data_IF_738098832809
#
_entry.id   IF_738098832809
#
_cell.length_a   1.000
_cell.length_b   1.000
_cell.length_c   1.000
_cell.angle_alpha   90.00
_cell.angle_beta   90.00
_cell.angle_gamma   90.00
#
_symmetry.space_group_name_H-M   'P 1'
#
loop_
_entity.id
_entity.type
_entity.pdbx_description
1 polymer ?
#
# COMPACT_ATOMS: atom_id res chain seq x y z
N UNK A 1 1.14 -45.70 24.21
CA UNK A 1 2.31 -45.58 25.12
C UNK A 1 3.20 -44.92 23.36
N UNK A 2 2.86 -46.15 21.98
CA UNK A 2 3.57 -45.30 20.99
C UNK A 2 3.44 -44.34 19.93
N UNK A 3 2.04 -43.84 20.18
CA UNK A 3 1.45 -42.54 19.69
C UNK A 3 2.18 -41.63 20.33
N UNK A 4 2.58 -41.01 21.62
CA UNK A 4 3.00 -40.89 21.85
C UNK A 4 4.83 -39.82 22.01
N UNK A 5 5.22 -41.31 21.57
CA UNK A 5 6.46 -40.90 21.22
C UNK A 5 6.93 -40.88 19.61
N UNK A 6 6.01 -40.74 18.75
CA UNK A 6 6.15 -40.75 17.59
C UNK A 6 6.04 -39.09 17.45
N UNK A 7 4.74 -38.60 18.50
CA UNK A 7 4.83 -37.15 18.36
C UNK A 7 6.15 -36.28 18.94
N UNK A 8 6.46 -36.87 20.61
CA UNK A 8 7.29 -36.61 20.36
C UNK A 8 8.82 -35.80 19.98
N UNK A 9 9.47 -37.84 18.65
CA UNK A 9 10.12 -37.32 17.57
C UNK A 9 9.88 -36.18 17.22
N UNK A 10 8.73 -36.36 16.55
CA UNK A 10 8.33 -35.38 15.12
C UNK A 10 8.80 -33.87 15.85
N UNK A 11 8.52 -33.79 16.93
CA UNK A 11 8.26 -31.88 17.24
C UNK A 11 9.72 -31.85 17.83
N UNK A 12 11.02 -32.85 18.26
CA UNK A 12 12.61 -32.85 18.33
C UNK A 12 13.15 -32.70 17.34
N UNK A 13 12.97 -33.59 16.01
CA UNK A 13 13.07 -33.21 14.95
C UNK A 13 13.02 -32.26 13.82
N UNK A 14 11.65 -31.25 13.85
CA UNK A 14 11.76 -29.97 14.03
C UNK A 14 11.95 -28.88 14.26
N UNK A 15 12.11 -28.68 16.15
CA UNK A 15 13.11 -27.87 16.55
C UNK A 15 14.68 -27.82 15.78
N UNK A 16 15.43 -29.01 15.84
CA UNK A 16 16.55 -29.47 15.43
C UNK A 16 16.94 -28.56 13.90
N UNK A 17 15.51 -28.89 13.08
CA UNK A 17 15.37 -28.15 11.68
C UNK A 17 15.61 -26.67 11.43
N UNK A 18 15.32 -26.15 12.97
CA UNK A 18 14.98 -24.19 12.97
C UNK A 18 16.48 -24.00 13.22
N UNK A 19 17.33 -25.06 13.82
CA UNK A 19 18.92 -24.06 14.53
C UNK A 19 19.28 -24.08 13.26
N UNK A 20 19.43 -24.69 12.07
CA UNK A 20 20.36 -24.60 11.34
C UNK A 20 19.75 -23.33 10.14
N UNK A 21 19.32 -22.66 10.18
CA UNK A 21 19.05 -21.39 9.16
C UNK A 21 18.96 -20.38 10.09
N UNK A 22 20.55 -20.34 10.49
CA UNK A 22 20.80 -18.83 10.96
C UNK A 22 22.14 -18.38 9.49
N UNK A 23 21.53 -17.55 9.06
CA UNK A 23 22.16 -17.11 7.85
C UNK A 23 23.38 -16.44 8.40
N UNK A 24 24.67 -16.70 7.80
CA UNK A 24 25.67 -16.22 7.63
C UNK A 24 25.74 -14.38 7.74
N UNK A 25 25.48 -13.51 8.22
CA UNK A 25 25.66 -11.98 7.94
C UNK A 25 27.25 -11.76 8.22
N UNK A 26 27.33 -11.54 6.86
CA UNK A 26 29.12 -11.04 6.01
C UNK A 26 28.73 -9.82 6.57
N UNK A 27 29.89 -9.53 7.97
CA UNK A 27 30.31 -8.28 8.29
C UNK A 27 31.41 -8.20 7.83
N UNK A 28 31.74 -6.92 6.45
CA UNK A 28 32.06 -6.37 6.34
C UNK A 28 33.44 -5.58 7.29
N UNK A 29 35.10 -6.43 7.70
CA UNK A 29 35.82 -5.39 7.84
C UNK A 29 36.25 -5.22 7.13
N UNK A 30 36.46 -3.79 6.87
CA UNK A 30 37.27 -3.00 6.30
C UNK A 30 39.02 -2.91 6.97
N UNK A 31 39.70 -2.99 6.79
CA UNK A 31 41.35 -2.79 7.43
C UNK A 31 41.46 -1.26 6.97
N UNK A 32 41.46 -0.47 8.34
CA UNK A 32 41.37 0.27 8.55
C UNK A 32 42.97 1.30 8.00
N UNK A 33 43.55 1.09 6.69
CA UNK A 33 44.67 1.13 6.24
C UNK A 33 45.09 2.13 5.09
N UNK A 34 43.34 2.99 4.74
CA UNK A 34 43.46 4.18 3.62
C UNK A 34 43.76 5.11 3.81
N UNK A 35 44.99 6.10 3.87
CA UNK A 35 45.08 7.96 3.78
C UNK A 35 43.96 8.39 4.13
N UNK A 36 43.50 8.87 4.65
CA UNK A 36 42.26 9.75 4.80
C UNK A 36 43.03 11.03 4.15
N UNK A 37 41.37 11.36 2.98
CA UNK A 37 41.92 12.77 2.01
C UNK A 37 41.55 13.39 3.16
N UNK A 38 42.59 14.48 3.23
CA UNK A 38 42.56 15.65 3.72
C UNK A 38 41.87 16.66 2.81
N UNK A 39 40.34 17.33 3.52
CA UNK A 39 39.43 17.90 3.48
C UNK A 39 39.68 19.03 2.59
N UNK A 40 39.94 19.18 0.78
CA UNK A 40 40.29 20.22 0.56
C UNK A 40 38.68 20.85 0.49
N UNK A 41 38.48 21.69 1.41
CA UNK A 41 37.14 22.32 1.74
C UNK A 41 37.43 23.90 1.63
N UNK A 42 37.79 24.07 0.33
CA UNK A 42 37.57 25.37 -0.83
C UNK A 42 36.91 25.02 -1.87
N UNK A 43 36.01 24.71 -2.57
CA UNK A 43 35.09 24.62 -3.37
C UNK A 43 34.22 25.74 -2.78
N UNK A 44 34.20 26.88 -3.57
CA UNK A 44 32.99 28.30 -3.55
C UNK A 44 31.95 27.48 -3.57
N UNK A 45 30.76 28.02 -2.49
CA UNK A 45 29.40 27.65 -3.10
C UNK A 45 28.91 27.68 -3.98
N UNK A 46 27.68 26.92 -3.82
CA UNK A 46 26.86 26.83 -5.53
C UNK A 46 25.87 28.38 -5.53
N UNK A 47 25.99 28.93 -6.70
CA UNK A 47 25.12 30.18 -6.94
C UNK A 47 24.20 29.55 -6.27
N UNK A 48 22.98 30.78 -5.73
CA UNK A 48 21.78 30.33 -5.01
C UNK A 48 20.81 30.07 -6.19
N UNK A 49 19.65 29.41 -5.83
CA UNK A 49 18.58 29.62 -6.91
C UNK A 49 18.24 30.47 -7.07
N UNK A 50 17.30 30.38 -8.77
CA UNK A 50 16.56 31.62 -9.00
C UNK A 50 15.37 31.79 -8.23
N UNK A 51 15.32 32.84 -8.24
CA UNK A 51 13.70 33.36 -7.71
C UNK A 51 12.81 32.32 -8.15
N UNK A 52 11.60 32.06 -6.88
CA UNK A 52 11.11 31.06 -7.89
C UNK A 52 10.06 32.29 -8.53
N UNK A 53 9.12 31.84 -9.91
CA UNK A 53 8.07 32.44 -10.80
C UNK A 53 7.02 32.99 -10.21
N UNK A 54 6.65 34.72 -9.64
CA UNK A 54 5.53 34.53 -9.84
C UNK A 54 4.43 34.35 -10.66
N UNK A 55 3.78 33.31 -10.74
CA UNK A 55 2.76 33.63 -11.88
C UNK A 55 1.64 34.01 -11.28
N UNK A 56 1.60 34.87 -12.19
CA UNK A 56 -0.12 35.44 -12.01
C UNK A 56 -1.16 34.87 -12.25
N UNK A 57 -2.11 34.79 -11.55
CA UNK A 57 -3.48 33.86 -11.55
C UNK A 57 -3.89 34.82 -12.81
N UNK A 58 -4.83 33.39 -13.80
CA UNK A 58 -5.18 33.55 -15.01
C UNK A 58 -6.61 34.81 -14.90
N UNK A 59 -6.58 35.98 -15.45
CA UNK A 59 -7.44 37.14 -15.50
C UNK A 59 -9.03 36.55 -15.80
N UNK A 60 -9.67 36.05 -15.24
CA UNK A 60 -11.33 35.38 -15.58
C UNK A 60 -11.94 36.56 -16.96
N UNK A 61 -11.82 36.02 -18.10
CA UNK A 61 -12.65 36.45 -19.15
C UNK A 61 -13.96 36.89 -19.13
N UNK A 62 -14.15 37.75 -19.35
CA UNK A 62 -16.02 38.24 -19.53
C UNK A 62 -17.04 37.27 -20.05
N UNK A 63 -16.51 37.57 -21.40
CA UNK A 63 -17.17 36.56 -22.56
C UNK A 63 -16.76 34.84 -22.51
N UNK A 64 -16.14 34.56 -21.77
CA UNK A 64 -15.51 33.31 -21.54
C UNK A 64 -16.43 32.25 -21.17
N UNK A 65 -17.28 31.29 -22.20
CA UNK A 65 -18.15 30.24 -21.46
C UNK A 65 -17.96 29.58 -20.09
N UNK A 66 -18.88 29.89 -19.17
CA UNK A 66 -18.98 29.71 -18.30
C UNK A 66 -18.07 28.20 -17.98
N UNK A 67 -17.19 27.63 -17.03
CA UNK A 67 -16.17 26.68 -16.81
C UNK A 67 -17.53 25.44 -15.93
N UNK A 68 -18.22 24.90 -17.01
CA UNK A 68 -18.79 23.56 -16.20
C UNK A 68 -18.35 22.90 -15.36
N UNK A 69 -18.45 22.90 -13.56
CA UNK A 69 -17.96 22.00 -12.60
C UNK A 69 -17.95 20.79 -13.41
N UNK A 70 -17.06 20.09 -13.69
CA UNK A 70 -16.94 18.64 -14.07
C UNK A 70 -16.62 17.84 -12.81
N UNK A 71 -17.90 17.18 -12.36
CA UNK A 71 -18.16 16.63 -10.90
C UNK A 71 -17.75 15.56 -11.32
N UNK A 72 -16.63 15.17 -10.64
CA UNK A 72 -15.55 14.07 -10.58
C UNK A 72 -16.51 12.89 -9.98
N UNK A 73 -17.38 12.61 -10.43
CA UNK A 73 -18.34 11.38 -10.07
C UNK A 73 -17.14 10.31 -9.82
N UNK A 74 -16.92 9.67 -8.69
CA UNK A 74 -15.91 8.89 -8.24
C UNK A 74 -17.06 7.76 -9.09
N UNK A 75 -16.32 6.75 -9.74
CA UNK A 75 -16.96 5.64 -10.51
C UNK A 75 -17.22 4.65 -9.37
N UNK A 76 -18.67 4.73 -8.81
CA UNK A 76 -19.13 3.75 -8.37
C UNK A 76 -19.51 2.74 -9.28
N UNK A 77 -18.80 1.41 -9.12
CA UNK A 77 -18.95 0.66 -9.97
C UNK A 77 -20.81 0.93 -10.73
N UNK A 78 -20.94 -0.11 -12.08
CA UNK A 78 -22.35 -0.19 -12.72
C UNK A 78 -23.50 -0.69 -11.42
N UNK A 79 -24.10 -0.38 -11.64
CA UNK A 79 -25.42 -0.57 -10.87
C UNK A 79 -25.51 -2.24 -10.65
N UNK A 80 -24.84 -2.97 -11.73
CA UNK A 80 -25.10 -4.22 -11.52
C UNK A 80 -24.26 -5.11 -11.03
N UNK A 81 -22.88 -4.26 -10.88
CA UNK A 81 -21.85 -4.40 -10.11
C UNK A 81 -21.73 -4.33 -8.24
N UNK A 82 -22.73 -3.13 -8.31
CA UNK A 82 -23.53 -2.84 -6.90
C UNK A 82 -24.11 -3.71 -6.34
N UNK A 83 -25.13 -4.44 -7.34
CA UNK A 83 -25.92 -5.44 -6.86
C UNK A 83 -25.16 -6.82 -6.85
N UNK A 84 -24.24 -6.92 -7.14
CA UNK A 84 -23.52 -7.84 -6.88
C UNK A 84 -22.82 -8.23 -5.63
N UNK A 85 -21.86 -7.09 -5.72
CA UNK A 85 -21.66 -6.62 -4.29
C UNK A 85 -22.53 -7.08 -2.93
N UNK A 86 -24.19 -6.64 -2.85
CA UNK A 86 -24.65 -6.24 -1.48
C UNK A 86 -25.18 -7.97 -1.86
N UNK A 87 -25.08 -8.55 -2.61
CA UNK A 87 -25.86 -10.04 -2.88
C UNK A 87 -24.54 -10.46 -2.01
N UNK A 88 -23.34 -10.29 -1.96
CA UNK A 88 -21.89 -11.17 -1.67
C UNK A 88 -22.11 -10.33 0.10
N UNK A 89 -22.66 -9.07 0.32
CA UNK A 89 -22.18 -8.86 1.31
C UNK A 89 -23.93 -9.43 2.16
N UNK A 90 -24.93 -9.62 2.08
CA UNK A 90 -25.75 -9.97 2.47
C UNK A 90 -25.41 -11.56 2.86
N UNK A 91 -24.71 -12.36 1.39
CA UNK A 91 -24.51 -13.59 1.95
C UNK A 91 -23.47 -13.51 3.11
N UNK A 92 -22.45 -12.96 3.37
CA UNK A 92 -21.62 -12.58 4.07
C UNK A 92 -22.01 -12.25 5.72
N UNK A 93 -23.19 -11.82 5.73
CA UNK A 93 -24.03 -11.33 6.85
C UNK A 93 -24.87 -12.50 7.50
N UNK A 94 -25.05 -13.78 6.66
CA UNK A 94 -25.81 -14.95 6.95
C UNK A 94 -27.29 -14.67 6.42
N UNK A 95 -27.33 -13.73 5.63
CA UNK A 95 -29.00 -13.66 5.09
C UNK A 95 -29.46 -14.83 4.32
N UNK A 96 -30.34 -15.14 4.62
CA UNK A 96 -30.70 -16.71 3.40
C UNK A 96 -31.44 -15.90 2.26
N UNK A 97 -31.56 -16.83 1.19
CA UNK A 97 -32.05 -16.67 -0.21
C UNK A 97 -32.88 -15.38 -0.81
N UNK A 98 -33.94 -15.80 0.45
CA UNK A 98 -35.02 -14.26 0.10
C UNK A 98 -34.77 -12.84 0.66
N UNK A 99 -34.26 -12.90 2.24
CA UNK A 99 -34.14 -11.82 2.62
C UNK A 99 -32.56 -11.19 1.84
N UNK A 100 -31.83 -11.74 1.28
CA UNK A 100 -30.26 -11.11 0.40
C UNK A 100 -31.00 -10.89 -0.91
N UNK A 101 -32.04 -11.39 -1.14
CA UNK A 101 -32.92 -10.53 -2.11
C UNK A 101 -33.21 -9.46 -1.95
N UNK A 102 -34.08 -9.40 -1.03
CA UNK A 102 -34.42 -8.22 -0.45
C UNK A 102 -33.48 -7.27 0.30
N UNK A 103 -32.63 -7.58 0.80
CA UNK A 103 -31.43 -6.59 0.55
C UNK A 103 -30.61 -6.14 -0.19
N UNK A 104 -30.40 -6.71 -0.89
CA UNK A 104 -29.71 -5.67 -2.24
C UNK A 104 -30.65 -5.08 -3.35
N UNK A 105 -31.76 -5.12 -2.94
CA UNK A 105 -32.88 -4.14 -3.61
C UNK A 105 -32.26 -2.84 -3.05
N UNK A 106 -32.21 -3.32 -1.88
CA UNK A 106 -32.29 -1.50 -0.79
C UNK A 106 -30.65 -0.88 -0.65
N UNK A 107 -29.93 -2.26 -0.63
CA UNK A 107 -28.57 -1.57 -0.88
C UNK A 107 -28.27 -1.15 -1.83
N UNK A 108 -27.96 -1.55 -2.94
CA UNK A 108 -27.94 -1.33 -4.62
C UNK A 108 -28.34 0.12 -4.93
N UNK A 109 -29.28 0.90 -4.30
CA UNK A 109 -29.64 2.11 -4.27
C UNK A 109 -28.95 3.16 -3.76
N UNK A 110 -28.43 2.96 -2.23
CA UNK A 110 -27.18 3.62 -2.16
C UNK A 110 -25.71 4.28 -2.53
#
# INVERSE_FOLDING_TARGET
MFVMKRFLTAMLTIAALALIAEGVADAQVQPMNQPLPSPSFNVPPPPPPPPPKIEVPAIPKMDAPPKQPRVNVNPRGSFSDRVTNCLHDGAAAGLGPSERSEYSRACANR
#
